data_IF_013213794591
#
_entry.id   IF_013213794591
#
_cell.length_a   1.000
_cell.length_b   1.000
_cell.length_c   1.000
_cell.angle_alpha   90.00
_cell.angle_beta   90.00
_cell.angle_gamma   90.00
#
_symmetry.space_group_name_H-M   'P 1'
#
loop_
_entity.id
_entity.type
_entity.pdbx_description
1 polymer ?
#
# COMPACT_ATOMS: atom_id res chain seq x y z
N UNK A 1 14.19 -45.11 -32.44
CA UNK A 1 14.96 -45.35 -30.99
C UNK A 1 15.90 -44.08 -31.18
N UNK A 2 16.17 -43.02 -30.23
CA UNK A 2 17.23 -42.10 -30.66
C UNK A 2 18.02 -41.94 -29.26
N UNK A 3 19.64 -42.16 -29.17
CA UNK A 3 20.11 -42.22 -28.25
C UNK A 3 20.48 -41.25 -26.79
N UNK A 4 20.31 -41.74 -25.68
CA UNK A 4 19.88 -40.63 -24.57
C UNK A 4 20.66 -39.91 -24.04
N UNK A 5 21.85 -40.02 -24.82
CA UNK A 5 23.57 -39.76 -24.21
C UNK A 5 23.86 -38.13 -24.48
N UNK A 6 23.29 -37.58 -25.83
CA UNK A 6 23.81 -36.37 -25.87
C UNK A 6 23.34 -35.00 -25.73
N UNK A 7 22.67 -35.07 -24.39
CA UNK A 7 22.29 -33.59 -23.50
C UNK A 7 22.79 -32.96 -22.47
N UNK A 8 24.19 -33.02 -23.09
CA UNK A 8 25.29 -32.19 -22.11
C UNK A 8 24.78 -30.67 -22.36
N UNK A 9 23.67 -30.65 -20.91
CA UNK A 9 23.25 -29.05 -20.67
C UNK A 9 24.30 -28.36 -19.57
N UNK A 10 25.65 -28.24 -20.28
CA UNK A 10 26.32 -27.08 -19.27
C UNK A 10 26.27 -25.44 -20.02
N UNK A 11 25.46 -25.33 -20.36
CA UNK A 11 25.00 -23.72 -20.40
C UNK A 11 25.78 -22.85 -19.19
N UNK A 12 26.64 -22.04 -20.10
CA UNK A 12 27.18 -20.84 -18.56
C UNK A 12 25.82 -20.24 -18.09
N UNK A 13 26.51 -20.15 -17.01
CA UNK A 13 25.10 -19.32 -15.93
C UNK A 13 25.30 -17.98 -16.39
N UNK A 14 25.31 -17.32 -17.49
CA UNK A 14 25.04 -16.08 -18.08
C UNK A 14 23.93 -14.72 -17.59
N UNK A 15 23.20 -15.51 -16.30
CA UNK A 15 22.80 -14.30 -15.27
C UNK A 15 22.76 -13.74 -14.49
N UNK A 16 24.24 -14.01 -13.97
CA UNK A 16 24.30 -13.30 -12.81
C UNK A 16 25.23 -12.45 -13.46
N UNK A 17 24.75 -10.82 -13.11
CA UNK A 17 25.62 -9.74 -13.50
C UNK A 17 24.56 -8.59 -14.68
N UNK A 18 23.29 -8.88 -14.55
CA UNK A 18 22.65 -7.60 -15.00
C UNK A 18 22.37 -6.59 -13.93
N UNK A 19 22.66 -5.80 -14.25
CA UNK A 19 22.40 -4.39 -12.93
C UNK A 19 21.19 -4.60 -12.54
N UNK A 20 20.77 -4.33 -11.39
CA UNK A 20 19.39 -4.06 -10.69
C UNK A 20 19.60 -2.90 -11.54
N UNK A 21 18.96 -2.52 -12.58
CA UNK A 21 18.49 -1.02 -12.99
C UNK A 21 17.42 -1.03 -12.23
N UNK A 22 16.40 -1.41 -11.65
CA UNK A 22 15.23 -1.01 -11.13
C UNK A 22 15.27 -0.21 -9.56
N UNK A 23 16.26 0.00 -9.45
CA UNK A 23 16.65 0.46 -8.21
C UNK A 23 17.53 2.01 -8.36
N UNK A 24 17.65 2.83 -9.25
CA UNK A 24 18.63 3.85 -9.48
C UNK A 24 17.58 4.93 -9.18
N UNK A 25 18.09 6.01 -8.59
CA UNK A 25 17.26 7.45 -8.86
C UNK A 25 18.21 8.44 -9.76
N UNK A 26 17.73 8.38 -10.84
CA UNK A 26 18.19 9.73 -12.07
C UNK A 26 18.23 10.56 -11.65
N UNK A 27 19.42 11.29 -11.63
CA UNK A 27 19.57 12.95 -11.20
C UNK A 27 18.92 13.55 -12.60
N UNK A 28 18.11 15.26 -12.29
CA UNK A 28 17.61 15.93 -13.43
C UNK A 28 18.72 16.11 -14.86
N UNK A 29 18.83 16.02 -15.71
CA UNK A 29 19.62 16.60 -16.81
C UNK A 29 20.04 17.75 -16.55
N UNK A 30 21.40 17.77 -16.42
CA UNK A 30 21.70 19.10 -16.78
C UNK A 30 21.23 20.54 -18.16
N UNK A 31 21.08 21.19 -17.61
CA UNK A 31 21.05 22.03 -18.67
C UNK A 31 20.61 24.06 -18.25
N UNK A 32 20.44 24.79 -19.35
CA UNK A 32 20.36 26.01 -19.10
C UNK A 32 18.71 26.67 -18.90
N UNK A 33 18.06 27.61 -18.02
CA UNK A 33 16.64 27.94 -17.60
C UNK A 33 17.00 29.33 -17.85
N UNK A 34 15.87 29.99 -17.78
CA UNK A 34 15.41 31.72 -18.73
C UNK A 34 15.75 32.32 -17.01
N UNK A 35 15.39 31.45 -15.51
CA UNK A 35 14.99 31.78 -14.21
C UNK A 35 15.51 31.17 -13.48
N UNK A 36 15.71 31.28 -12.42
CA UNK A 36 15.69 30.47 -11.00
C UNK A 36 14.48 29.71 -10.52
N UNK A 37 13.40 30.35 -11.24
CA UNK A 37 11.84 29.88 -10.61
C UNK A 37 11.33 28.46 -11.56
N UNK A 38 11.86 29.01 -13.00
CA UNK A 38 11.79 27.42 -13.93
C UNK A 38 12.72 26.20 -13.64
N UNK A 39 14.12 26.76 -13.46
CA UNK A 39 14.88 25.80 -13.20
C UNK A 39 14.34 25.40 -11.98
N UNK A 40 14.25 25.61 -10.72
CA UNK A 40 13.50 24.79 -9.81
C UNK A 40 12.37 24.04 -9.88
N UNK A 41 11.28 24.79 -10.10
CA UNK A 41 10.08 23.83 -10.97
C UNK A 41 10.73 22.51 -12.16
N UNK A 42 11.54 22.52 -13.04
CA UNK A 42 11.97 21.65 -13.51
C UNK A 42 12.37 20.58 -12.83
N UNK A 43 13.35 20.98 -11.63
CA UNK A 43 14.42 19.79 -10.64
C UNK A 43 12.93 19.17 -9.83
N UNK A 44 12.47 19.87 -8.93
CA UNK A 44 11.01 19.43 -8.46
C UNK A 44 10.21 18.24 -9.29
N UNK A 45 9.69 19.10 -10.71
CA UNK A 45 8.89 18.13 -11.15
C UNK A 45 10.00 16.72 -11.56
N UNK A 46 11.00 16.59 -12.39
CA UNK A 46 12.18 15.63 -12.53
C UNK A 46 12.16 14.80 -11.28
N UNK A 47 12.17 14.95 -9.88
CA UNK A 47 12.28 14.36 -8.68
C UNK A 47 10.95 13.78 -8.47
N UNK A 48 10.02 14.23 -8.39
CA UNK A 48 8.72 13.73 -8.44
C UNK A 48 8.43 12.74 -8.87
N UNK A 49 8.81 12.73 -10.66
CA UNK A 49 8.45 11.75 -11.68
C UNK A 49 9.23 10.69 -11.31
N UNK A 50 10.25 10.77 -10.62
CA UNK A 50 10.89 9.32 -10.58
C UNK A 50 11.20 9.48 -8.64
N UNK A 51 10.13 10.01 -8.37
CA UNK A 51 10.11 9.03 -6.64
C UNK A 51 10.94 9.72 -5.49
N UNK A 52 11.52 11.17 -6.15
CA UNK A 52 12.44 12.00 -4.72
C UNK A 52 11.93 13.02 -4.75
N UNK A 53 12.40 14.18 -3.89
CA UNK A 53 11.77 15.11 -3.36
C UNK A 53 13.39 16.06 -3.41
N UNK A 54 13.80 17.28 -4.07
CA UNK A 54 14.82 18.05 -4.18
C UNK A 54 14.76 19.72 -3.49
N UNK A 55 14.93 20.00 -2.26
CA UNK A 55 14.60 20.66 -1.46
C UNK A 55 16.23 21.68 -1.03
N UNK A 56 16.04 23.19 -1.35
CA UNK A 56 17.29 24.25 -0.83
C UNK A 56 17.84 23.89 0.19
N UNK A 57 19.30 23.47 0.51
CA UNK A 57 20.48 23.09 1.11
C UNK A 57 20.72 24.52 1.96
N UNK A 58 21.03 25.36 0.37
CA UNK A 58 21.61 26.59 0.98
C UNK A 58 21.54 27.80 -0.55
N UNK A 59 21.93 29.02 0.02
CA UNK A 59 21.62 30.15 -1.63
C UNK A 59 22.60 31.27 -0.84
N UNK A 60 23.37 31.69 -1.94
CA UNK A 60 24.25 32.81 -1.78
C UNK A 60 23.86 33.61 -3.02
N UNK A 61 22.80 34.76 -2.31
CA UNK A 61 22.55 35.92 -3.17
C UNK A 61 24.10 37.10 -3.53
N UNK A 62 24.20 37.80 -4.77
CA UNK A 62 25.23 38.70 -4.94
C UNK A 62 24.28 39.72 -4.13
N UNK A 63 24.96 40.60 -3.42
CA UNK A 63 24.85 41.59 -2.37
C UNK A 63 25.62 42.93 -2.54
N UNK A 64 24.85 43.78 -2.41
CA UNK A 64 25.60 45.66 -2.55
C UNK A 64 27.02 45.28 -2.24
N UNK A 65 27.46 44.48 -1.12
CA UNK A 65 28.62 44.39 -0.05
C UNK A 65 29.68 43.73 -1.32
N UNK A 66 29.47 42.64 -2.22
CA UNK A 66 30.07 41.87 -2.73
C UNK A 66 29.40 41.80 -4.76
N UNK A 67 29.46 42.72 -5.11
CA UNK A 67 29.57 43.11 -6.73
C UNK A 67 30.22 42.48 -7.71
N UNK A 68 29.22 41.78 -8.52
CA UNK A 68 30.42 40.62 -9.13
C UNK A 68 30.06 39.07 -9.02
N UNK A 69 29.73 38.93 -8.22
CA UNK A 69 29.31 37.44 -7.79
C UNK A 69 28.00 36.73 -8.56
N UNK A 70 28.27 35.54 -8.79
CA UNK A 70 26.63 35.04 -9.34
C UNK A 70 26.08 34.13 -8.66
N UNK A 71 24.69 34.41 -8.71
CA UNK A 71 23.89 33.36 -7.53
C UNK A 71 23.80 32.30 -7.27
N UNK A 72 23.90 31.05 -6.27
CA UNK A 72 23.99 30.01 -6.16
C UNK A 72 23.14 29.24 -5.34
N UNK A 73 22.66 28.35 -5.75
CA UNK A 73 21.82 27.54 -4.77
C UNK A 73 22.23 26.54 -4.99
N UNK A 74 22.34 26.05 -3.43
CA UNK A 74 22.72 24.09 -3.66
C UNK A 74 21.50 23.46 -3.15
N UNK A 75 21.07 22.78 -3.75
CA UNK A 75 19.66 21.65 -3.77
C UNK A 75 20.40 20.42 -3.37
N UNK A 76 19.57 20.07 -2.54
CA UNK A 76 19.38 17.87 -1.92
C UNK A 76 18.47 17.63 -2.27
N UNK A 77 18.58 16.60 -2.09
CA UNK A 77 17.36 15.28 -1.31
C UNK A 77 16.88 15.87 0.19
N UNK A 78 15.87 15.62 0.03
CA UNK A 78 15.12 15.85 1.58
C UNK A 78 14.97 14.89 2.23
N UNK A 79 15.46 13.77 1.96
CA UNK A 79 16.40 12.86 2.54
C UNK A 79 17.95 12.94 3.45
N UNK A 80 18.33 13.88 2.84
CA UNK A 80 19.75 14.37 2.82
C UNK A 80 20.01 14.91 3.93
N UNK A 81 21.02 14.57 4.68
CA UNK A 81 21.96 15.08 6.16
C UNK A 81 21.14 15.03 7.49
N UNK A 82 21.76 15.30 8.36
CA UNK A 82 21.86 14.96 9.69
C UNK A 82 20.64 16.11 10.82
N UNK A 83 20.14 15.17 11.30
CA UNK A 83 18.85 16.19 12.36
C UNK A 83 19.56 16.72 13.26
N UNK A 84 20.04 18.10 13.39
CA UNK A 84 20.01 18.76 14.35
C UNK A 84 18.72 18.86 15.54
N UNK A 85 19.27 18.59 16.33
CA UNK A 85 18.67 18.77 17.81
C UNK A 85 18.46 20.33 18.37
N UNK A 86 16.86 20.31 18.24
CA UNK A 86 16.47 21.95 18.94
C UNK A 86 16.49 21.33 20.60
N UNK A 87 16.94 22.02 21.11
CA UNK A 87 16.76 22.54 22.57
C UNK A 87 17.30 21.21 23.36
N UNK A 88 18.62 20.54 22.90
CA UNK A 88 19.57 19.55 23.41
C UNK A 88 18.84 17.95 23.66
N UNK A 89 17.88 18.04 22.67
CA UNK A 89 16.97 16.37 22.81
C UNK A 89 17.90 15.88 21.40
N UNK A 90 18.37 14.46 22.28
CA UNK A 90 19.12 13.89 21.12
C UNK A 90 17.90 12.29 20.92
N UNK A 91 18.36 11.30 19.94
CA UNK A 91 17.26 10.84 19.75
C UNK A 91 17.19 9.45 20.80
N UNK A 92 18.03 9.45 21.51
CA UNK A 92 18.34 8.49 22.75
C UNK A 92 17.37 9.27 23.65
N UNK A 93 17.31 10.36 24.08
CA UNK A 93 16.70 11.09 25.19
C UNK A 93 15.70 11.32 24.85
N UNK A 94 14.38 11.21 23.48
CA UNK A 94 13.34 12.05 23.05
C UNK A 94 12.55 10.58 23.69
N UNK A 95 11.46 11.09 24.14
CA UNK A 95 10.23 10.55 24.64
C UNK A 95 9.17 10.20 23.35
N UNK A 96 9.30 11.36 22.61
CA UNK A 96 8.25 10.36 21.16
C UNK A 96 9.35 10.59 20.04
N UNK A 97 9.33 9.15 19.22
CA UNK A 97 10.14 8.74 18.15
C UNK A 97 9.44 9.64 17.03
N UNK A 98 9.83 10.61 16.20
CA UNK A 98 9.64 10.89 15.62
C UNK A 98 9.92 10.22 14.17
N UNK A 99 9.85 9.67 12.84
CA UNK A 99 10.19 9.41 11.74
C UNK A 99 10.98 9.96 11.34
N UNK A 100 12.55 10.58 11.31
CA UNK A 100 12.74 11.30 10.76
C UNK A 100 13.29 10.40 9.89
N UNK A 101 12.73 10.95 8.12
CA UNK A 101 12.64 10.16 7.21
C UNK A 101 14.53 10.87 6.29
N UNK A 102 15.23 10.74 7.31
CA UNK A 102 16.80 11.49 6.98
C UNK A 102 17.22 10.88 6.63
N UNK A 103 18.20 9.77 5.56
CA UNK A 103 19.27 8.93 5.79
C UNK A 103 20.31 9.21 5.20
N UNK A 104 20.65 10.58 5.43
CA UNK A 104 21.96 11.30 4.99
C UNK A 104 22.24 11.21 3.55
N UNK A 105 20.99 11.22 2.76
CA UNK A 105 21.05 11.21 1.11
C UNK A 105 22.49 11.96 0.54
N UNK A 106 23.33 11.75 -0.16
CA UNK A 106 24.22 12.24 -0.67
C UNK A 106 24.29 12.76 -1.82
N UNK A 107 22.81 12.61 -2.46
CA UNK A 107 22.59 13.82 -3.34
C UNK A 107 22.62 15.04 -3.86
N UNK A 108 23.28 15.50 -4.92
CA UNK A 108 23.44 17.25 -4.53
C UNK A 108 23.47 17.63 -5.87
N UNK A 109 22.65 19.07 -6.15
CA UNK A 109 22.92 19.98 -7.27
C UNK A 109 23.81 21.06 -7.19
N UNK A 110 23.90 21.98 -7.58
CA UNK A 110 23.73 23.06 -7.77
C UNK A 110 23.37 24.10 -9.25
N UNK A 111 22.15 25.23 -8.47
CA UNK A 111 21.96 25.76 -9.62
C UNK A 111 22.67 27.37 -9.69
N UNK A 112 23.38 27.58 -10.32
CA UNK A 112 24.08 28.99 -10.79
C UNK A 112 23.41 29.64 -11.64
N UNK A 113 23.29 31.15 -11.34
CA UNK A 113 22.89 32.22 -12.74
C UNK A 113 23.16 33.43 -12.68
N UNK A 114 22.81 33.86 -13.67
CA UNK A 114 22.86 35.91 -13.68
C UNK A 114 21.31 36.22 -14.05
N UNK A 115 20.79 37.57 -14.17
CA UNK A 115 19.85 37.83 -14.52
C UNK A 115 19.79 37.48 -15.91
N UNK A 116 18.68 36.40 -16.77
CA UNK A 116 18.52 35.53 -17.83
C UNK A 116 19.12 34.17 -18.20
N UNK A 117 19.79 33.72 -17.61
CA UNK A 117 20.52 32.62 -17.83
C UNK A 117 20.77 32.06 -16.27
N UNK A 118 20.47 31.16 -16.24
CA UNK A 118 20.75 29.83 -15.03
C UNK A 118 21.02 28.52 -15.05
N UNK A 119 22.08 28.20 -14.91
CA UNK A 119 23.02 27.01 -15.22
C UNK A 119 22.30 25.79 -14.22
N UNK A 120 22.16 24.59 -14.58
CA UNK A 120 22.15 23.15 -13.31
C UNK A 120 23.14 22.63 -13.49
N UNK A 121 23.90 22.15 -12.38
CA UNK A 121 24.60 21.05 -12.20
C UNK A 121 24.66 20.14 -11.48
N UNK A 122 24.78 18.53 -11.98
CA UNK A 122 24.62 17.75 -10.95
C UNK A 122 26.33 17.32 -10.37
N UNK A 123 26.41 17.99 -9.23
CA UNK A 123 27.16 17.78 -8.06
C UNK A 123 27.50 16.40 -7.62
N UNK A 124 26.70 15.12 -7.21
CA UNK A 124 26.65 14.44 -6.90
C UNK A 124 25.63 13.30 -7.11
N UNK A 125 25.49 12.80 -8.30
CA UNK A 125 24.09 12.14 -8.64
C UNK A 125 23.30 10.97 -7.51
N UNK A 126 24.16 9.86 -6.65
CA UNK A 126 23.92 9.15 -6.07
C UNK A 126 23.14 9.22 -5.51
N UNK A 127 22.03 8.18 -4.92
CA UNK A 127 21.00 8.10 -4.01
C UNK A 127 21.65 7.13 -3.16
N UNK A 128 21.20 7.08 -2.18
CA UNK A 128 21.55 5.82 -0.78
C UNK A 128 19.95 5.02 -0.10
N UNK A 129 19.56 5.59 -1.28
CA UNK A 129 17.61 5.12 -0.76
C UNK A 129 16.70 5.36 -2.28
N UNK A 130 15.84 3.77 -2.52
CA UNK A 130 15.25 3.79 -3.08
C UNK A 130 14.42 5.26 -3.61
N UNK A 131 13.69 4.95 -4.59
CA UNK A 131 12.19 5.79 -4.70
C UNK A 131 11.37 5.64 -3.56
N UNK A 132 10.53 6.71 -3.38
CA UNK A 132 9.32 7.06 -2.48
C UNK A 132 7.97 6.32 -3.44
N UNK A 133 7.71 5.13 -2.71
CA UNK A 133 6.85 4.49 -3.38
C UNK A 133 5.43 4.65 -2.48
N UNK A 134 5.52 5.27 -1.01
CA UNK A 134 4.56 5.78 -0.28
C UNK A 134 4.42 7.36 -0.30
N UNK A 135 3.30 7.87 -1.04
CA UNK A 135 3.30 8.87 -0.56
C UNK A 135 2.19 8.62 0.65
N UNK A 136 2.67 9.35 1.51
CA UNK A 136 2.30 9.36 3.15
C UNK A 136 0.78 9.76 3.26
N UNK A 137 -0.13 9.05 3.42
CA UNK A 137 -1.60 10.36 4.26
C UNK A 137 -1.38 11.33 4.51
N UNK A 138 -1.87 12.28 4.36
CA UNK A 138 -2.32 13.25 5.13
C UNK A 138 -2.88 13.33 5.97
N UNK A 139 -2.40 12.48 7.47
CA UNK A 139 -3.14 12.26 8.68
C UNK A 139 -4.09 13.55 8.87
N UNK A 140 -5.58 13.15 9.30
CA UNK A 140 -6.37 13.98 9.02
C UNK A 140 -6.00 15.26 10.18
N UNK A 141 -6.23 16.26 9.81
CA UNK A 141 -6.12 17.27 10.90
C UNK A 141 -7.01 17.37 11.98
N UNK A 142 -8.33 16.06 11.92
CA UNK A 142 -9.13 16.19 12.82
C UNK A 142 -8.95 15.54 13.90
N UNK A 143 -9.83 15.49 14.91
CA UNK A 143 -9.23 14.20 16.14
C UNK A 143 -10.45 12.74 15.36
N UNK A 144 -10.37 12.01 15.39
CA UNK A 144 -11.03 10.60 15.19
C UNK A 144 -11.79 10.74 16.39
N UNK A 145 -12.94 10.31 16.33
CA UNK A 145 -13.68 9.69 17.31
C UNK A 145 -13.29 8.74 17.76
N UNK A 146 -14.01 8.45 19.36
CA UNK A 146 -14.07 6.85 19.53
C UNK A 146 -14.67 6.47 18.97
N UNK A 147 -14.49 4.68 18.80
CA UNK A 147 -15.15 4.25 18.14
C UNK A 147 -14.74 4.17 16.68
N UNK A 148 -14.18 4.89 16.11
CA UNK A 148 -13.53 5.15 14.67
C UNK A 148 -12.20 4.70 14.28
N UNK A 149 -12.24 4.89 13.09
CA UNK A 149 -10.85 4.69 12.50
C UNK A 149 -10.53 5.70 11.65
N UNK A 150 -9.08 6.37 11.43
CA UNK A 150 -9.10 7.47 10.34
C UNK A 150 -8.91 6.75 9.30
N UNK A 151 -10.26 7.44 8.44
CA UNK A 151 -10.49 6.38 7.02
C UNK A 151 -10.52 7.39 5.80
N UNK A 152 -10.76 6.88 4.81
CA UNK A 152 -11.08 7.78 3.66
C UNK A 152 -12.66 7.40 2.82
N UNK A 153 -13.42 8.19 2.15
CA UNK A 153 -13.13 10.10 2.23
C UNK A 153 -13.49 10.45 4.01
N UNK A 154 -14.30 9.66 4.76
CA UNK A 154 -14.71 9.61 5.98
C UNK A 154 -14.15 8.72 7.20
N UNK A 155 -14.14 9.51 8.40
CA UNK A 155 -13.81 8.41 9.49
C UNK A 155 -14.98 7.08 10.29
N UNK A 156 -14.11 5.60 9.69
CA UNK A 156 -15.01 5.13 9.67
C UNK A 156 -15.28 3.98 10.86
N UNK A 157 -16.39 3.67 11.70
CA UNK A 157 -17.52 3.42 10.50
C UNK A 157 -18.11 5.10 11.09
N UNK A 158 -19.73 5.22 10.50
CA UNK A 158 -20.02 6.34 9.92
C UNK A 158 -20.80 6.85 11.70
N UNK A 159 -21.15 5.92 12.23
CA UNK A 159 -21.59 5.83 13.68
C UNK A 159 -21.08 6.03 14.84
N UNK A 160 -19.54 5.46 14.80
CA UNK A 160 -18.59 5.84 15.40
C UNK A 160 -18.93 4.61 16.18
N UNK A 161 -19.48 2.94 16.18
CA UNK A 161 -19.62 1.88 16.58
C UNK A 161 -18.58 0.85 16.54
N UNK A 162 -17.35 1.21 15.92
CA UNK A 162 -16.43 -0.26 15.92
C UNK A 162 -16.06 -1.19 17.27
N UNK A 163 -16.40 -1.96 17.73
CA UNK A 163 -16.68 -2.38 18.87
C UNK A 163 -16.13 -4.33 18.52
N UNK A 164 -15.85 -4.77 19.49
CA UNK A 164 -15.57 -6.52 19.28
C UNK A 164 -16.96 -7.02 19.02
N UNK A 165 -17.87 -6.05 19.71
CA UNK A 165 -19.26 -7.19 19.55
C UNK A 165 -20.22 -6.71 18.10
N UNK A 166 -19.88 -5.72 17.55
CA UNK A 166 -20.45 -5.10 16.19
C UNK A 166 -19.72 -5.17 14.96
N UNK A 167 -18.23 -5.46 14.93
CA UNK A 167 -17.47 -5.65 13.77
C UNK A 167 -17.26 -6.90 13.76
N UNK A 168 -16.72 -7.33 12.58
CA UNK A 168 -16.26 -8.44 11.95
C UNK A 168 -15.08 -8.03 10.94
N UNK A 169 -13.67 -8.75 11.28
CA UNK A 169 -13.00 -9.03 10.04
C UNK A 169 -13.51 -10.00 9.22
N UNK A 170 -12.77 -9.95 7.71
CA UNK A 170 -13.27 -10.71 6.28
C UNK A 170 -12.01 -10.86 6.19
N UNK A 171 -11.35 -11.78 5.84
CA UNK A 171 -10.27 -12.23 4.89
C UNK A 171 -10.98 -12.84 3.72
N UNK A 172 -10.93 -12.19 2.66
CA UNK A 172 -11.29 -13.16 1.24
C UNK A 172 -10.49 -13.65 0.45
N UNK A 173 -10.61 -14.70 -0.07
CA UNK A 173 -9.55 -15.78 -0.87
C UNK A 173 -8.32 -16.27 -0.64
N UNK A 174 -8.07 -15.68 0.58
CA UNK A 174 -6.15 -16.16 0.73
C UNK A 174 -6.35 -17.45 0.73
N UNK A 175 -6.24 -17.72 -0.48
CA UNK A 175 -6.10 -19.32 -1.00
C UNK A 175 -5.09 -19.66 -1.73
N UNK A 176 -4.52 -20.78 -2.26
CA UNK A 176 -3.45 -21.42 -2.73
C UNK A 176 -3.64 -20.88 -4.18
N UNK A 177 -4.82 -21.02 -4.39
CA UNK A 177 -6.03 -21.21 -6.25
C UNK A 177 -7.38 -21.08 -5.28
N UNK A 178 -8.04 -19.92 -6.52
CA UNK A 178 -9.23 -19.41 -6.26
C UNK A 178 -10.56 -19.62 -6.87
N UNK A 179 -11.83 -20.02 -5.72
CA UNK A 179 -12.90 -20.72 -6.29
C UNK A 179 -13.60 -21.37 -6.84
N UNK A 180 -14.62 -22.23 -6.20
CA UNK A 180 -15.12 -23.16 -6.92
C UNK A 180 -17.17 -22.98 -6.43
N UNK A 181 -17.81 -23.22 -7.54
CA UNK A 181 -18.29 -23.92 -8.65
C UNK A 181 -18.97 -23.84 -9.88
N UNK A 182 -18.58 -24.42 -10.72
CA UNK A 182 -19.00 -24.74 -11.81
C UNK A 182 -19.90 -24.66 -13.05
N UNK A 183 -20.59 -23.70 -13.17
CA UNK A 183 -21.65 -23.56 -14.11
C UNK A 183 -20.77 -23.42 -15.66
N UNK A 184 -21.53 -24.03 -16.42
CA UNK A 184 -21.06 -24.18 -18.33
C UNK A 184 -20.68 -22.91 -18.65
N UNK A 185 -21.27 -22.17 -18.44
CA UNK A 185 -20.82 -20.83 -18.97
C UNK A 185 -19.53 -20.13 -18.14
N UNK A 186 -19.16 -20.85 -16.78
CA UNK A 186 -17.64 -20.30 -15.72
C UNK A 186 -16.59 -21.54 -16.83
N UNK A 187 -17.00 -22.91 -16.75
CA UNK A 187 -16.31 -23.84 -17.50
C UNK A 187 -15.92 -23.54 -18.65
N UNK A 188 -16.52 -23.09 -19.77
CA UNK A 188 -16.16 -22.07 -20.88
C UNK A 188 -15.31 -20.68 -20.91
N UNK A 189 -15.67 -19.66 -20.16
CA UNK A 189 -15.28 -18.74 -19.74
C UNK A 189 -13.56 -19.10 -19.15
N UNK A 190 -13.27 -19.73 -17.84
CA UNK A 190 -12.35 -20.44 -17.23
C UNK A 190 -11.07 -20.82 -18.37
N UNK A 191 -11.58 -21.54 -19.46
CA UNK A 191 -10.13 -21.65 -20.34
C UNK A 191 -9.53 -20.98 -21.55
N UNK A 192 -11.09 -19.89 -21.64
CA UNK A 192 -10.08 -18.53 -22.61
C UNK A 192 -8.99 -17.93 -22.05
N UNK A 193 -8.28 -18.68 -21.64
CA UNK A 193 -6.75 -17.55 -21.47
C UNK A 193 -5.47 -18.65 -22.48
N UNK A 194 -4.26 -18.11 -22.20
CA UNK A 194 -3.18 -18.68 -23.48
C UNK A 194 -2.62 -20.05 -22.95
N UNK A 195 -2.52 -20.57 -21.31
CA UNK A 195 -2.45 -22.04 -21.11
C UNK A 195 -4.22 -23.10 -21.86
N UNK A 196 -5.00 -22.34 -21.63
CA UNK A 196 -6.28 -23.71 -22.01
C UNK A 196 -6.60 -24.27 -20.90
N UNK A 197 -6.11 -24.04 -19.72
CA UNK A 197 -6.18 -24.45 -17.79
C UNK A 197 -7.21 -23.98 -17.76
N UNK A 198 -8.31 -24.22 -17.35
CA UNK A 198 -9.39 -23.70 -16.62
C UNK A 198 -9.93 -24.57 -14.87
N UNK A 199 -11.02 -24.13 -14.63
CA UNK A 199 -11.50 -24.83 -13.23
C UNK A 199 -11.99 -26.01 -13.37
N UNK A 200 -11.52 -26.37 -12.66
CA UNK A 200 -11.12 -28.25 -12.34
C UNK A 200 -9.91 -29.04 -13.66
N UNK A 201 -9.41 -28.21 -14.39
CA UNK A 201 -7.99 -28.30 -14.95
C UNK A 201 -6.94 -29.28 -13.52
N UNK A 202 -6.51 -29.67 -14.24
CA UNK A 202 -4.81 -30.47 -13.07
C UNK A 202 -3.88 -29.69 -13.37
N UNK A 203 -4.06 -28.58 -12.35
CA UNK A 203 -2.41 -28.07 -11.78
C UNK A 203 -1.26 -28.50 -10.39
N UNK A 204 -0.48 -27.90 -10.12
CA UNK A 204 0.56 -28.91 -9.49
C UNK A 204 0.17 -28.60 -7.92
N UNK A 205 -0.57 -28.13 -7.77
CA UNK A 205 -1.65 -28.41 -6.40
C UNK A 205 -3.12 -28.99 -6.01
N UNK A 206 -3.40 -29.73 -7.27
CA UNK A 206 -4.32 -30.38 -7.31
C UNK A 206 -5.30 -29.88 -8.63
N UNK A 207 -6.81 -30.09 -8.61
CA UNK A 207 -7.32 -29.59 -9.59
C UNK A 207 -7.88 -28.54 -9.10
N UNK A 208 -7.54 -27.24 -10.02
CA UNK A 208 -7.81 -25.84 -10.03
C UNK A 208 -9.28 -25.58 -9.35
N UNK A 209 -9.20 -24.79 -8.73
CA UNK A 209 -10.21 -24.35 -7.91
C UNK A 209 -11.38 -25.65 -7.08
N UNK A 210 -11.18 -26.36 -7.20
CA UNK A 210 -12.18 -27.19 -6.68
C UNK A 210 -11.86 -27.76 -5.23
N UNK A 211 -12.87 -27.55 -4.35
CA UNK A 211 -12.82 -27.70 -2.79
C UNK A 211 -12.45 -29.05 -2.12
N UNK A 212 -11.34 -28.99 -1.39
CA UNK A 212 -10.89 -30.14 -0.54
C UNK A 212 -9.29 -30.31 -1.15
N UNK A 213 -8.99 -29.92 -2.76
CA UNK A 213 -7.33 -29.85 -3.08
C UNK A 213 -6.80 -28.93 -2.55
N UNK A 214 -5.51 -29.55 -2.66
CA UNK A 214 -4.70 -28.67 -1.67
C UNK A 214 -4.52 -27.24 -1.79
N UNK A 215 -4.80 -27.04 -3.42
CA UNK A 215 -4.63 -25.66 -3.80
C UNK A 215 -5.62 -25.01 -3.44
N UNK A 216 -7.00 -25.56 -3.16
CA UNK A 216 -8.08 -24.52 -2.20
C UNK A 216 -8.25 -23.84 -1.30
N UNK A 217 -7.21 -24.81 -0.29
CA UNK A 217 -7.31 -24.12 0.98
C UNK A 217 -6.66 -22.83 1.36
N UNK A 218 -7.08 -22.59 2.52
CA UNK A 218 -6.32 -21.12 2.82
C UNK A 218 -4.79 -21.00 3.14
N UNK A 219 -3.84 -19.85 2.84
CA UNK A 219 -2.53 -20.28 3.27
C UNK A 219 -2.22 -20.45 4.50
N UNK A 220 -1.47 -21.14 5.00
CA UNK A 220 -0.86 -21.27 6.28
C UNK A 220 -1.07 -19.78 7.24
N UNK A 221 -0.09 -19.51 6.97
CA UNK A 221 -0.11 -17.79 7.46
C UNK A 221 -1.17 -17.09 7.88
N UNK A 222 -2.69 -17.80 7.19
CA UNK A 222 -3.94 -16.78 7.60
C UNK A 222 -4.80 -17.82 8.11
N UNK A 223 -4.13 -18.86 8.38
CA UNK A 223 -5.38 -20.79 8.36
C UNK A 223 -6.49 -20.16 9.61
N UNK A 224 -7.84 -20.08 9.50
CA UNK A 224 -8.33 -19.96 10.55
C UNK A 224 -8.40 -20.82 11.62
N UNK A 225 -8.79 -20.03 12.98
CA UNK A 225 -8.45 -20.77 14.29
C UNK A 225 -9.83 -21.19 14.79
N UNK A 226 -9.61 -22.02 15.57
CA UNK A 226 -10.81 -22.55 15.92
C UNK A 226 -11.84 -21.83 16.91
N UNK A 227 -13.14 -21.56 16.49
CA UNK A 227 -14.14 -19.91 16.17
C UNK A 227 -14.58 -19.44 15.34
N UNK A 228 -13.87 -19.31 14.41
CA UNK A 228 -13.98 -18.46 12.83
C UNK A 228 -14.52 -19.50 11.97
N UNK A 229 -15.44 -18.55 11.16
CA UNK A 229 -16.32 -19.48 10.61
C UNK A 229 -15.62 -19.34 8.80
N UNK A 230 -15.57 -20.13 8.01
CA UNK A 230 -14.71 -20.37 6.89
C UNK A 230 -16.46 -20.47 5.97
N UNK A 231 -16.46 -19.91 4.88
CA UNK A 231 -17.42 -19.79 4.11
C UNK A 231 -17.08 -20.02 2.77
N UNK A 232 -17.52 -21.08 2.55
CA UNK A 232 -17.63 -21.47 0.93
C UNK A 232 -18.25 -20.60 0.22
N UNK A 233 -17.51 -20.19 -1.17
CA UNK A 233 -18.18 -19.20 -1.75
C UNK A 233 -18.24 -19.44 -3.01
N UNK A 234 -19.63 -19.71 -4.03
CA UNK A 234 -19.88 -20.84 -5.15
C UNK A 234 -19.02 -19.22 -6.56
N UNK A 235 -19.35 -18.34 -5.97
CA UNK A 235 -19.11 -16.76 -6.63
C UNK A 235 -17.99 -16.21 -6.29
N UNK A 236 -18.28 -14.89 -6.73
CA UNK A 236 -17.38 -13.59 -6.79
C UNK A 236 -17.73 -12.94 -5.24
N UNK A 237 -18.53 -12.71 -5.23
CA UNK A 237 -19.20 -12.27 -3.86
C UNK A 237 -19.71 -13.11 -2.65
N UNK A 238 -19.47 -13.01 -1.70
CA UNK A 238 -19.37 -13.96 -0.28
C UNK A 238 -20.84 -13.79 0.29
N UNK A 239 -21.47 -12.97 -0.44
CA UNK A 239 -23.33 -13.90 0.08
C UNK A 239 -24.11 -14.11 -1.29
N UNK A 240 -23.39 -14.13 -2.44
CA UNK A 240 -24.27 -14.69 -3.24
C UNK A 240 -24.49 -16.55 -3.06
N UNK A 241 -25.39 -17.18 -2.68
CA UNK A 241 -25.81 -18.74 -2.42
C UNK A 241 -24.53 -19.50 -1.25
N UNK A 242 -24.57 -18.08 -0.13
CA UNK A 242 -24.06 -18.81 1.03
C UNK A 242 -24.99 -18.30 2.13
N UNK A 243 -24.35 -18.77 3.57
CA UNK A 243 -25.22 -18.25 5.17
C UNK A 243 -24.15 -17.16 5.69
N UNK A 244 -24.04 -16.77 4.54
CA UNK A 244 -23.04 -15.41 5.16
C UNK A 244 -23.72 -14.43 5.64
N UNK A 245 -24.83 -14.07 4.81
CA UNK A 245 -25.33 -12.57 5.54
C UNK A 245 -26.00 -13.15 7.11
N UNK A 246 -26.38 -14.57 7.09
CA UNK A 246 -27.43 -14.94 8.40
C UNK A 246 -26.36 -15.12 9.70
N UNK A 247 -25.03 -15.57 9.31
CA UNK A 247 -23.69 -15.89 10.32
C UNK A 247 -23.64 -14.20 10.73
N UNK A 248 -23.64 -12.98 9.69
CA UNK A 248 -23.33 -11.63 10.41
C UNK A 248 -24.30 -10.95 11.15
N UNK A 249 -25.89 -11.48 10.82
CA UNK A 249 -27.02 -10.87 11.42
C UNK A 249 -27.30 -11.74 13.04
N UNK A 250 -26.85 -12.73 13.07
CA UNK A 250 -27.43 -13.67 14.23
C UNK A 250 -25.88 -13.12 15.38
N UNK A 251 -24.60 -12.79 14.71
CA UNK A 251 -24.09 -12.32 15.75
C UNK A 251 -24.27 -10.74 15.98
N UNK A 252 -25.10 -9.93 15.10
CA UNK A 252 -25.01 -8.54 15.50
C UNK A 252 -24.43 -7.81 14.63
N UNK A 253 -23.16 -8.35 13.78
CA UNK A 253 -22.48 -7.62 13.08
C UNK A 253 -23.46 -6.94 12.05
N UNK A 254 -22.62 -5.74 11.77
CA UNK A 254 -23.00 -4.32 10.79
C UNK A 254 -22.08 -3.51 10.38
N UNK A 255 -20.90 -3.76 11.07
CA UNK A 255 -19.26 -3.04 10.46
C UNK A 255 -18.62 -4.31 10.03
N UNK A 256 -17.91 -4.26 8.80
CA UNK A 256 -17.10 -5.16 8.16
C UNK A 256 -15.61 -4.69 7.77
N UNK A 257 -14.86 -4.93 8.18
CA UNK A 257 -13.33 -4.73 8.11
C UNK A 257 -12.81 -5.49 7.21
N UNK A 258 -12.65 -5.38 5.67
CA UNK A 258 -12.24 -5.85 4.41
C UNK A 258 -10.80 -6.21 3.86
N UNK A 259 -10.11 -7.40 3.88
CA UNK A 259 -9.12 -7.99 3.45
C UNK A 259 -8.92 -8.87 2.34
N UNK A 260 -7.90 -9.22 2.14
CA UNK A 260 -7.83 -10.36 0.82
C UNK A 260 -7.70 -9.92 -0.71
N UNK A 261 -8.19 -10.82 -1.74
CA UNK A 261 -7.87 -11.17 -2.68
C UNK A 261 -9.37 -11.53 -3.78
N UNK A 262 -9.36 -11.30 -5.19
CA UNK A 262 -8.84 -10.23 -5.67
C UNK A 262 -9.09 -8.89 -5.36
N UNK A 263 -8.80 -7.47 -5.41
CA UNK A 263 -8.80 -6.37 -5.52
C UNK A 263 -10.59 -5.80 -5.81
N UNK A 264 -10.36 -5.99 -7.02
CA UNK A 264 -11.35 -5.91 -8.13
C UNK A 264 -12.29 -6.74 -8.29
N UNK A 265 -12.06 -8.13 -8.10
CA UNK A 265 -13.24 -9.02 -8.37
C UNK A 265 -14.01 -9.79 -7.06
N UNK A 266 -13.18 -10.44 -6.49
CA UNK A 266 -13.99 -11.00 -4.82
C UNK A 266 -14.11 -10.07 -3.91
N UNK A 267 -13.09 -9.29 -3.44
CA UNK A 267 -13.48 -8.03 -2.58
C UNK A 267 -14.27 -6.77 -3.07
N UNK A 268 -13.92 -6.22 -4.27
CA UNK A 268 -15.02 -5.07 -4.21
C UNK A 268 -16.79 -5.74 -4.50
N UNK A 269 -16.63 -6.71 -5.51
CA UNK A 269 -17.96 -7.46 -5.44
C UNK A 269 -18.63 -7.68 -4.21
N UNK A 270 -17.97 -8.49 -2.72
CA UNK A 270 -18.66 -8.25 -1.26
C UNK A 270 -18.80 -7.52 -1.04
N UNK A 271 -17.94 -6.45 -0.94
CA UNK A 271 -18.26 -4.91 -0.29
C UNK A 271 -19.42 -4.12 -1.24
N UNK A 272 -19.78 -4.38 -2.33
CA UNK A 272 -21.02 -3.77 -3.15
C UNK A 272 -22.15 -4.55 -2.34
N UNK A 273 -22.00 -6.08 -2.26
CA UNK A 273 -23.12 -7.02 -2.11
C UNK A 273 -23.45 -6.46 -0.20
N UNK A 274 -22.19 -6.06 0.77
CA UNK A 274 -22.69 -5.52 1.70
C UNK A 274 -22.99 -4.48 2.19
N UNK A 275 -22.62 -3.35 1.15
CA UNK A 275 -23.30 -2.14 0.94
C UNK A 275 -24.62 -1.94 1.09
N UNK A 276 -25.24 -2.77 -0.11
CA UNK A 276 -26.53 -2.68 -0.34
C UNK A 276 -27.31 -3.45 0.49
N UNK A 277 -26.86 -4.45 1.50
CA UNK A 277 -27.12 -4.94 2.95
C UNK A 277 -27.82 -4.09 3.79
N UNK A 278 -26.74 -2.93 3.94
CA UNK A 278 -26.95 -2.22 5.21
C UNK A 278 -25.60 -2.54 6.01
N UNK A 279 -24.23 -3.37 5.72
CA UNK A 279 -23.68 -3.04 6.70
C UNK A 279 -22.53 -1.87 6.36
N UNK A 280 -21.35 -1.39 7.09
CA UNK A 280 -20.83 0.10 6.85
C UNK A 280 -19.63 -1.27 6.91
N UNK A 281 -18.67 -0.61 5.96
CA UNK A 281 -17.88 -1.61 5.03
C UNK A 281 -16.39 -0.39 5.34
N UNK A 282 -15.53 -0.88 5.49
CA UNK A 282 -13.82 -0.40 5.11
C UNK A 282 -13.16 -1.82 4.25
N UNK A 283 -12.42 -1.10 3.66
CA UNK A 283 -11.33 -1.88 2.85
C UNK A 283 -9.80 -1.64 3.39
N UNK A 284 -8.98 -2.27 3.20
CA UNK A 284 -7.56 -2.09 3.80
C UNK A 284 -6.74 -2.08 3.07
N UNK A 285 -6.61 -1.03 2.14
CA UNK A 285 -5.36 -1.14 0.68
C UNK A 285 -4.26 -1.29 0.82
N UNK A 286 -3.55 -1.76 1.70
CA UNK A 286 -2.58 -2.59 1.64
C UNK A 286 -3.04 -4.25 2.55
N UNK A 287 -4.04 -4.00 2.97
CA UNK A 287 -4.20 -5.70 2.77
C UNK A 287 -5.10 -5.91 1.57
N UNK A 288 -5.04 -5.65 0.43
CA UNK A 288 -6.10 -6.25 -0.37
C UNK A 288 -5.22 -5.96 -1.85
N UNK A 289 -4.83 -6.87 -2.82
CA UNK A 289 -4.38 -7.06 -3.98
C UNK A 289 -5.14 -7.73 -5.24
N UNK A 290 -4.50 -7.23 -6.60
CA UNK A 290 -5.35 -7.63 -7.62
C UNK A 290 -4.27 -7.59 -8.57
N UNK A 291 -4.13 -8.80 -9.74
CA UNK A 291 -3.28 -9.05 -10.88
C UNK A 291 -2.82 -7.89 -11.19
N UNK A 292 -3.64 -7.13 -11.76
CA UNK A 292 -2.87 -5.49 -12.50
C UNK A 292 -2.74 -4.99 -11.44
N UNK A 293 -1.83 -3.69 -11.22
CA UNK A 293 -1.82 -2.71 -9.84
C UNK A 293 -2.85 -1.42 -10.78
N UNK A 294 -3.10 -1.40 -11.87
CA UNK A 294 -4.17 -0.64 -12.29
C UNK A 294 -5.73 -0.87 -11.75
N UNK A 295 -5.88 -2.10 -11.58
CA UNK A 295 -7.16 -2.74 -11.35
C UNK A 295 -7.39 -2.57 -9.81
N UNK A 296 -6.76 -2.74 -8.77
CA UNK A 296 -6.67 -2.35 -7.56
C UNK A 296 -6.79 -0.97 -7.42
N UNK A 297 -5.71 -0.13 -7.94
CA UNK A 297 -6.48 1.25 -7.54
C UNK A 297 -7.32 1.99 -7.92
N UNK A 298 -7.97 1.67 -9.27
CA UNK A 298 -9.14 1.79 -9.51
C UNK A 298 -10.18 1.63 -8.78
N UNK A 299 -10.26 0.27 -8.50
CA UNK A 299 -11.25 -0.26 -7.14
C UNK A 299 -11.58 0.40 -6.06
N UNK A 300 -10.34 0.38 -5.55
CA UNK A 300 -10.00 1.85 -4.35
C UNK A 300 -10.51 2.68 -4.07
N UNK A 301 -9.90 3.63 -5.62
CA UNK A 301 -10.63 5.06 -6.14
C UNK A 301 -12.07 4.97 -6.18
N UNK A 302 -13.00 3.77 -6.79
CA UNK A 302 -14.02 3.94 -7.11
C UNK A 302 -14.94 3.57 -5.42
N UNK A 303 -14.65 2.83 -4.22
CA UNK A 303 -15.09 3.07 -3.32
C UNK A 303 -15.36 4.62 -2.23
N UNK A 304 -14.48 5.06 -3.11
CA UNK A 304 -14.57 6.44 -2.21
C UNK A 304 -15.22 7.32 -3.08
N UNK A 305 -15.66 7.20 -4.25
CA UNK A 305 -16.67 8.01 -4.92
C UNK A 305 -17.75 8.88 -3.99
N UNK A 306 -18.14 9.77 -4.60
CA UNK A 306 -19.46 10.38 -4.05
C UNK A 306 -19.80 10.15 -2.38
N UNK A 307 -18.76 10.59 -2.10
CA UNK A 307 -18.77 10.31 -0.14
C UNK A 307 -18.37 9.03 0.51
N UNK A 308 -17.88 8.21 -0.64
CA UNK A 308 -18.25 6.70 -0.12
C UNK A 308 -18.56 5.55 -0.40
N UNK A 309 -19.35 5.79 -1.63
CA UNK A 309 -20.46 5.40 -1.73
C UNK A 309 -20.68 3.43 -1.51
N UNK A 310 -19.29 3.05 -1.15
CA UNK A 310 -19.31 1.57 -1.06
C UNK A 310 -18.75 1.19 0.30
N UNK A 311 -18.78 2.62 1.10
CA UNK A 311 -17.95 2.69 2.48
C UNK A 311 -16.57 3.28 2.13
N UNK A 312 -15.55 3.17 3.04
CA UNK A 312 -14.28 3.99 3.33
C UNK A 312 -13.09 3.00 2.95
N UNK A 313 -11.88 3.59 2.85
CA UNK A 313 -10.72 2.70 2.67
C UNK A 313 -9.74 3.22 3.66
N UNK A 314 -8.90 2.55 4.54
CA UNK A 314 -8.01 2.50 5.06
C UNK A 314 -6.78 1.79 5.47
N UNK A 315 -5.60 2.20 5.92
CA UNK A 315 -4.76 1.48 5.64
C UNK A 315 -4.89 0.33 6.90
N UNK A 316 -4.24 -1.10 7.41
CA UNK A 316 -3.82 -2.06 8.22
C UNK A 316 -3.41 -1.54 9.17
N UNK A 317 -2.34 -0.06 9.49
CA UNK A 317 -1.71 0.37 10.61
C UNK A 317 -3.18 1.19 11.53
N UNK A 318 -3.88 2.10 10.91
CA UNK A 318 -5.23 2.29 11.63
C UNK A 318 -6.15 1.60 12.34
N UNK A 319 -6.62 0.31 11.64
CA UNK A 319 -6.87 -1.27 12.45
C UNK A 319 -6.45 -1.25 13.25
N UNK A 320 -5.38 -1.66 13.13
CA UNK A 320 -4.31 -1.95 14.02
C UNK A 320 -4.51 -0.63 15.83
N UNK A 321 -4.10 -0.11 15.32
CA UNK A 321 -3.59 1.03 16.30
C UNK A 321 -5.56 0.71 17.27
N UNK A 322 -6.58 0.82 16.54
CA UNK A 322 -7.48 0.99 17.17
C UNK A 322 -7.99 -0.18 18.04
N UNK A 323 -7.56 -1.14 17.49
CA UNK A 323 -7.63 -2.46 18.18
C UNK A 323 -7.04 -2.67 19.33
N UNK A 324 -5.96 -2.26 19.15
CA UNK A 324 -4.99 -2.32 20.54
C UNK A 324 -5.81 -1.09 21.64
N UNK A 325 -5.75 -0.23 21.11
CA UNK A 325 -6.53 0.80 21.98
C UNK A 325 -8.18 0.66 22.94
N UNK A 326 -8.59 -0.79 21.90
CA UNK A 326 -9.67 -1.44 22.50
C UNK A 326 -9.41 -2.58 23.65
N UNK A 327 -8.38 -3.30 24.04
CA UNK A 327 -7.32 -3.61 24.56
C UNK A 327 -6.84 -3.12 25.62
N UNK A 328 -6.46 -1.90 25.72
CA UNK A 328 -5.84 -1.42 26.81
C UNK A 328 -6.99 -0.68 27.45
N UNK A 329 -8.18 -0.62 26.73
CA UNK A 329 -9.51 0.01 28.05
C UNK A 329 -9.82 -1.15 28.70
N UNK A 330 -10.30 -2.01 27.50
CA UNK A 330 -11.05 -4.00 28.23
C UNK A 330 -9.50 -3.82 29.97
N UNK A 331 -8.41 -4.11 29.39
CA UNK A 331 -7.33 -4.42 30.48
C UNK A 331 -7.34 -3.29 31.91
N UNK A 332 -7.72 -1.99 31.51
CA UNK A 332 -8.12 -0.80 32.47
C UNK A 332 -9.19 -1.26 33.15
N UNK A 333 -9.92 -1.72 32.72
CA UNK A 333 -11.74 -1.54 33.52
C UNK A 333 -11.66 -3.03 34.08
N UNK A 334 -10.79 -4.20 33.76
CA UNK A 334 -10.61 -5.46 34.49
C UNK A 334 -9.79 -5.14 36.04
N UNK A 335 -8.79 -4.65 35.80
CA UNK A 335 -7.92 -4.37 37.36
C UNK A 335 -8.55 -3.13 38.41
N UNK A 336 -9.78 -2.95 38.31
CA UNK A 336 -9.89 -2.99 39.43
C UNK A 336 -11.24 -3.62 40.70
N UNK A 337 -11.26 -4.74 39.51
CA UNK A 337 -12.19 -5.74 40.09
C UNK A 337 -11.36 -7.33 40.54
N UNK A 338 -10.19 -7.01 40.80
CA UNK A 338 -9.16 -8.17 41.37
C UNK A 338 -8.62 -7.52 42.75
N UNK A 339 -9.13 -6.57 43.10
CA UNK A 339 -8.29 -6.05 44.50
C UNK A 339 -9.42 -5.62 45.66
N UNK A 340 -10.69 -6.49 45.25
CA UNK A 340 -12.11 -6.07 46.13
C UNK A 340 -12.41 -7.34 47.28
#
# INVERSE_FOLDING_TARGET
MADPTDLNLDAPSDLQDIPDMSMQLLPPPEGTFPDKASLLAAVQAHGKAHGYNVVVKSSSTPTEKKPGRTAKVWLRCDRGGHYRPRNGLTEETRKRRRTSRLMDCPFMLVAAGTPGIWTLTVLNPTHNHGPIVEKPRQVPHHKVRKGQIAAIPYDWPHDATLTPYTTALVIIDMQKDYLSTLSTREAYRSRNNASGLGIGSQGPLGRLLIRGEPGHDTVDELYPVPGEPVIDKPGRGAFAHTDFELLLRNKGIKNLVIAGVTTDVCVSTTVREANDRGFDCVVLEDGTAASEPSLHLSTIESIKMEGGIFGAVAKLEDVVHAVENFKAVTVKKLAPQMVG
#
